data_IF_377142268017
#
_entry.id   IF_377142268017
#
_cell.length_a   1.000
_cell.length_b   1.000
_cell.length_c   1.000
_cell.angle_alpha   90.00
_cell.angle_beta   90.00
_cell.angle_gamma   90.00
#
_symmetry.space_group_name_H-M   'P 1'
#
loop_
_entity.id
_entity.type
_entity.pdbx_description
1 polymer ?
#
# COMPACT_ATOMS: atom_id res chain seq x y z
N UNK A 1 -13.91 -25.81 9.09
CA UNK A 1 -13.75 -24.54 9.54
C UNK A 1 -15.27 -24.25 10.15
N UNK A 2 -15.50 -23.58 10.90
CA UNK A 2 -16.55 -22.64 11.74
C UNK A 2 -17.12 -22.30 10.46
N UNK A 3 -18.75 -22.15 10.81
CA UNK A 3 -20.19 -21.63 10.06
C UNK A 3 -19.54 -19.91 10.08
N UNK A 4 -18.76 -19.31 11.35
CA UNK A 4 -18.90 -17.82 11.14
C UNK A 4 -17.24 -17.79 10.87
N UNK A 5 -16.03 -18.48 10.59
CA UNK A 5 -15.28 -18.27 9.96
C UNK A 5 -15.10 -17.98 7.96
N UNK A 6 -16.09 -18.85 7.69
CA UNK A 6 -16.52 -18.57 6.43
C UNK A 6 -17.22 -17.26 5.88
N UNK A 7 -18.38 -17.18 7.00
CA UNK A 7 -19.08 -15.60 7.02
C UNK A 7 -17.93 -14.45 6.85
N UNK A 8 -16.93 -14.30 7.68
CA UNK A 8 -16.26 -13.21 7.65
C UNK A 8 -15.47 -13.67 6.54
N UNK A 9 -14.78 -14.38 6.08
CA UNK A 9 -14.58 -14.59 4.49
C UNK A 9 -15.19 -13.97 3.24
N UNK A 10 -16.47 -14.74 3.19
CA UNK A 10 -17.72 -13.87 2.35
C UNK A 10 -17.44 -12.56 2.36
N UNK A 11 -17.53 -11.95 3.40
CA UNK A 11 -18.06 -10.76 3.89
C UNK A 11 -16.53 -10.13 3.37
N UNK A 12 -15.08 -10.47 3.81
CA UNK A 12 -13.82 -9.55 3.39
C UNK A 12 -13.80 -9.45 1.72
N UNK A 13 -14.11 -10.50 1.16
CA UNK A 13 -14.09 -10.74 -0.30
C UNK A 13 -15.06 -9.31 -0.81
N UNK A 14 -16.57 -9.54 -0.69
CA UNK A 14 -17.44 -8.74 -1.07
C UNK A 14 -17.22 -7.68 -0.73
N UNK A 15 -16.64 -7.06 0.52
CA UNK A 15 -16.21 -5.57 0.64
C UNK A 15 -14.50 -5.45 -0.32
N UNK A 16 -13.82 -6.07 -0.40
CA UNK A 16 -12.96 -5.75 -1.37
C UNK A 16 -12.92 -5.48 -2.71
N UNK A 17 -14.28 -6.17 -3.11
CA UNK A 17 -14.78 -5.99 -4.55
C UNK A 17 -15.57 -4.74 -4.59
N UNK A 18 -16.20 -4.19 -3.60
CA UNK A 18 -16.93 -3.07 -3.59
C UNK A 18 -15.82 -1.87 -3.71
N UNK A 19 -15.03 -1.87 -2.95
CA UNK A 19 -14.01 -1.00 -2.47
C UNK A 19 -13.08 -1.01 -3.93
N UNK A 20 -12.94 -2.05 -4.91
CA UNK A 20 -12.23 -2.12 -5.94
C UNK A 20 -13.08 -1.33 -7.11
N UNK A 21 -14.17 -1.68 -7.34
CA UNK A 21 -15.36 -0.90 -8.01
C UNK A 21 -14.88 0.80 -7.81
N UNK A 22 -15.29 1.09 -6.59
CA UNK A 22 -15.17 2.70 -5.86
C UNK A 22 -13.99 3.15 -6.48
N UNK A 23 -12.57 2.53 -6.33
CA UNK A 23 -11.31 2.90 -6.59
C UNK A 23 -11.62 2.93 -8.48
N UNK A 24 -11.72 2.17 -8.70
CA UNK A 24 -11.81 2.40 -10.65
C UNK A 24 -13.04 3.41 -11.19
N UNK A 25 -14.10 3.84 -10.25
CA UNK A 25 -15.07 4.76 -10.31
C UNK A 25 -14.24 6.63 -10.43
N UNK A 26 -14.32 7.07 -12.01
CA UNK A 26 -13.54 8.42 -11.77
C UNK A 26 -14.56 9.43 -10.93
N UNK A 27 -15.83 9.17 -10.64
CA UNK A 27 -16.47 10.23 -9.85
C UNK A 27 -16.66 9.60 -8.66
N UNK A 28 -15.77 9.40 -8.03
CA UNK A 28 -15.63 8.89 -6.74
C UNK A 28 -15.23 9.92 -5.51
N UNK A 29 -15.36 9.76 -4.46
CA UNK A 29 -15.29 11.15 -3.52
C UNK A 29 -13.84 10.95 -2.85
N UNK A 30 -13.71 11.97 -2.35
CA UNK A 30 -12.24 11.66 -1.64
C UNK A 30 -12.60 10.88 0.22
N UNK A 31 -13.97 11.21 0.20
CA UNK A 31 -14.48 10.54 1.26
C UNK A 31 -14.33 8.91 0.86
N UNK A 32 -14.72 8.55 -0.17
CA UNK A 32 -14.26 7.13 -0.15
C UNK A 32 -13.19 6.67 -0.54
N UNK A 33 -12.24 7.05 -0.96
CA UNK A 33 -10.91 6.83 -1.10
C UNK A 33 -10.40 7.13 0.11
N UNK A 34 -10.73 7.54 0.83
CA UNK A 34 -9.83 7.73 2.79
C UNK A 34 -10.71 5.96 3.65
N UNK A 35 -11.71 5.77 3.00
CA UNK A 35 -12.94 4.04 3.44
C UNK A 35 -11.46 3.63 2.54
N UNK A 36 -11.32 3.40 1.31
CA UNK A 36 -10.51 2.30 0.46
C UNK A 36 -9.00 2.27 1.27
N UNK A 37 -8.16 3.24 1.52
CA UNK A 37 -6.94 3.56 2.17
C UNK A 37 -7.13 2.96 3.33
N UNK A 38 -8.32 2.92 4.17
CA UNK A 38 -8.28 2.46 5.92
C UNK A 38 -8.56 0.85 5.66
N UNK A 39 -9.27 0.66 5.19
CA UNK A 39 -9.41 -0.88 4.53
C UNK A 39 -7.79 -1.52 3.94
N UNK A 40 -7.33 -0.99 3.74
CA UNK A 40 -5.88 -1.28 2.79
C UNK A 40 -4.92 -1.51 4.27
N UNK A 41 -4.68 -0.57 5.13
CA UNK A 41 -4.33 -0.15 6.21
C UNK A 41 -4.63 -1.64 7.22
N UNK A 42 -6.17 -1.80 7.62
CA UNK A 42 -6.35 -2.69 8.38
C UNK A 42 -6.54 -4.00 8.46
N UNK A 43 -6.08 -4.63 6.77
CA UNK A 43 -5.32 -5.65 6.51
C UNK A 43 -3.58 -5.82 6.22
N UNK A 44 -3.05 -4.76 6.90
CA UNK A 44 -1.74 -4.83 6.61
C UNK A 44 -1.25 -4.95 5.17
N UNK A 45 -2.18 -4.48 4.45
CA UNK A 45 -2.01 -3.47 2.92
C UNK A 45 -1.32 -2.51 3.41
N UNK A 46 -0.02 -2.26 3.39
CA UNK A 46 0.34 -0.57 3.23
C UNK A 46 1.04 -0.45 1.80
N UNK A 47 0.81 0.43 1.16
CA UNK A 47 1.94 0.94 0.17
C UNK A 47 3.05 1.52 0.89
N UNK A 48 3.73 0.53 1.54
CA UNK A 48 5.24 1.31 1.89
C UNK A 48 5.47 1.67 0.24
N UNK A 49 6.22 2.58 0.19
CA UNK A 49 7.09 2.84 -0.83
C UNK A 49 8.01 2.36 -1.19
N UNK A 50 7.75 0.69 -1.77
CA UNK A 50 8.44 0.20 -2.45
C UNK A 50 9.52 0.90 -3.11
N UNK A 51 10.86 0.53 -2.60
CA UNK A 51 12.47 1.35 -2.91
C UNK A 51 12.98 1.11 -4.06
N UNK A 52 11.89 1.65 -5.33
CA UNK A 52 12.18 1.84 -6.62
C UNK A 52 12.17 3.82 -6.60
N UNK A 53 12.47 4.47 -5.66
CA UNK A 53 13.11 5.79 -5.15
C UNK A 53 14.01 5.62 -6.60
N UNK A 54 13.35 6.69 -7.33
CA UNK A 54 14.58 7.46 -8.12
C UNK A 54 16.17 7.90 -7.70
N UNK A 55 15.74 8.61 -6.37
CA UNK A 55 16.05 9.34 -5.56
C UNK A 55 17.88 8.03 -5.52
N UNK A 56 17.39 6.88 -5.18
CA UNK A 56 19.06 6.07 -4.44
C UNK A 56 19.14 5.44 -6.19
N UNK A 57 18.75 5.80 -7.54
CA UNK A 57 19.42 5.35 -8.45
C UNK A 57 20.22 6.52 -8.78
N UNK A 58 19.85 7.97 -8.50
CA UNK A 58 20.81 9.18 -8.70
C UNK A 58 21.60 8.74 -7.49
N UNK A 59 21.57 8.32 -6.20
CA UNK A 59 22.75 8.04 -5.00
C UNK A 59 23.41 7.47 -5.92
N UNK A 60 22.82 6.38 -6.40
CA UNK A 60 24.32 4.92 -6.87
C UNK A 60 25.32 5.35 -8.55
N UNK A 61 24.56 6.91 -8.98
CA UNK A 61 25.36 7.45 -10.44
C UNK A 61 25.90 8.31 -10.03
N UNK A 62 26.17 8.66 -8.36
CA UNK A 62 26.90 10.13 -8.13
C UNK A 62 28.04 9.45 -8.00
N UNK A 63 29.18 9.81 -8.76
CA UNK A 63 30.70 9.63 -8.08
C UNK A 63 31.37 9.86 -6.83
N UNK A 64 30.54 9.65 -5.92
CA UNK A 64 30.73 9.83 -4.29
C UNK A 64 31.60 8.54 -3.98
N UNK A 65 32.70 8.48 -3.83
CA UNK A 65 33.55 7.39 -3.08
C UNK A 65 33.49 6.89 -1.64
N UNK A 66 32.79 5.70 -1.92
CA UNK A 66 32.11 4.56 -0.35
C UNK A 66 33.17 4.96 0.82
N UNK A 67 33.99 6.18 0.75
CA UNK A 67 34.43 6.44 1.91
C UNK A 67 34.31 7.98 2.52
N UNK A 68 33.07 7.65 2.99
CA UNK A 68 32.22 8.94 4.33
C UNK A 68 31.80 8.00 4.85
N UNK A 69 32.32 7.32 5.93
CA UNK A 69 32.28 7.44 7.25
C UNK A 69 33.60 6.38 8.15
N UNK A 70 33.91 6.43 8.11
CA UNK A 70 35.18 6.15 9.65
C UNK A 70 35.65 7.28 9.71
N UNK A 71 34.74 8.22 10.53
CA UNK A 71 35.55 8.99 11.08
C UNK A 71 34.80 8.96 12.94
N UNK A 72 35.81 8.15 13.97
CA UNK A 72 35.40 7.30 14.97
C UNK A 72 34.73 8.57 15.78
#
# INVERSE_FOLDING_TARGET
>A
MSKMKKLMEQLHEELAYKLLETVRDPESKASEMNVVRQFLKDNDMTALPTDDNVMQQILKDLPFDEELDSVQ
#
